data_IF_562566222992
#
_entry.id   IF_562566222992
#
_cell.length_a   1.000
_cell.length_b   1.000
_cell.length_c   1.000
_cell.angle_alpha   90.00
_cell.angle_beta   90.00
_cell.angle_gamma   90.00
#
_symmetry.space_group_name_H-M   'P 1'
#
loop_
_entity.id
_entity.type
_entity.pdbx_description
1 polymer ?
#
# COMPACT_ATOMS: atom_id res chain seq x y z
N UNK A 1 -4.97 -20.21 16.08
CA UNK A 1 -3.64 -19.21 16.24
C UNK A 1 -4.39 -17.71 16.24
N UNK A 2 -3.82 -17.11 16.55
CA UNK A 2 -3.89 -15.33 16.79
C UNK A 2 -3.03 -14.64 15.18
N UNK A 3 -3.57 -14.30 14.87
CA UNK A 3 -2.90 -13.07 13.82
C UNK A 3 -3.37 -11.28 14.23
N UNK A 4 -2.37 -10.55 14.42
CA UNK A 4 -2.24 -9.08 14.73
C UNK A 4 -1.78 -8.10 13.31
N UNK A 5 -2.59 -7.67 12.57
CA UNK A 5 -2.38 -6.31 11.67
C UNK A 5 -2.48 -5.35 12.06
N UNK A 6 -1.35 -4.45 11.72
CA UNK A 6 -1.17 -2.87 11.76
C UNK A 6 -1.76 -2.18 10.66
N UNK A 7 -1.94 -1.37 10.74
CA UNK A 7 -3.10 -0.59 10.07
C UNK A 7 -4.31 -1.48 9.17
N UNK A 8 -4.77 -1.84 10.18
CA UNK A 8 -5.88 -2.73 10.13
C UNK A 8 -7.42 -2.11 9.27
N UNK A 9 -7.40 -0.50 9.70
CA UNK A 9 -8.50 0.20 9.22
C UNK A 9 -8.26 0.19 7.40
N UNK A 10 -6.65 0.56 7.15
CA UNK A 10 -6.49 0.63 5.83
C UNK A 10 -6.91 -0.29 4.79
N UNK A 11 -6.44 -0.21 3.63
CA UNK A 11 -7.21 -0.85 2.13
C UNK A 11 -7.02 -2.15 2.31
N UNK A 12 -5.28 -2.48 2.02
CA UNK A 12 -4.46 -3.89 2.75
C UNK A 12 -5.08 -4.50 3.92
N UNK A 13 -4.85 -4.09 4.79
CA UNK A 13 -4.91 -4.71 6.26
C UNK A 13 -6.31 -4.74 6.55
N UNK A 14 -7.24 -4.23 5.89
CA UNK A 14 -9.32 -4.74 6.30
C UNK A 14 -9.64 -6.02 5.53
N UNK A 15 -8.77 -6.08 4.28
CA UNK A 15 -9.10 -7.15 3.52
C UNK A 15 -8.28 -8.29 3.51
N UNK A 16 -7.01 -8.56 4.03
CA UNK A 16 -6.65 -9.26 5.44
C UNK A 16 -6.95 -9.88 6.33
N UNK A 17 -7.64 -8.88 7.19
CA UNK A 17 -8.26 -8.80 8.33
C UNK A 17 -9.66 -9.87 8.04
N UNK A 18 -10.06 -9.99 7.05
CA UNK A 18 -11.35 -10.40 6.53
C UNK A 18 -11.24 -11.87 6.04
N UNK A 19 -10.09 -12.09 5.29
CA UNK A 19 -9.70 -13.72 4.87
C UNK A 19 -9.20 -14.35 6.03
N UNK A 20 -8.18 -13.47 7.21
CA UNK A 20 -7.92 -14.16 8.10
C UNK A 20 -9.17 -14.82 9.23
N UNK A 21 -9.96 -14.05 9.13
CA UNK A 21 -11.54 -14.11 9.57
C UNK A 21 -12.00 -15.23 8.95
N UNK A 22 -11.95 -15.58 7.64
CA UNK A 22 -12.76 -15.98 6.97
C UNK A 22 -12.39 -17.50 7.05
N UNK A 23 -10.96 -17.73 6.88
CA UNK A 23 -10.29 -19.09 7.58
C UNK A 23 -10.14 -19.36 8.61
N UNK A 24 -11.28 -18.69 10.11
CA UNK A 24 -11.18 -19.58 11.13
C UNK A 24 -10.23 -18.68 12.60
N UNK A 25 -9.44 -17.70 11.72
CA UNK A 25 -8.38 -17.24 12.87
C UNK A 25 -8.96 -16.06 13.38
N UNK A 26 -8.48 -15.86 15.11
CA UNK A 26 -8.54 -14.81 15.60
C UNK A 26 -7.90 -13.23 15.54
N UNK A 27 -8.30 -12.50 15.04
CA UNK A 27 -7.72 -11.46 14.18
C UNK A 27 -7.49 -9.99 15.47
N UNK A 28 -7.06 -9.66 15.49
CA UNK A 28 -6.16 -8.33 16.18
C UNK A 28 -5.76 -7.29 15.08
N UNK A 29 -6.05 -6.22 15.80
CA UNK A 29 -4.97 -5.27 14.65
C UNK A 29 -5.15 -3.77 15.77
N UNK A 30 -4.28 -2.66 15.08
CA UNK A 30 -4.00 -1.64 15.43
C UNK A 30 -4.56 -0.79 14.17
N UNK A 31 -5.07 0.82 14.47
CA UNK A 31 -5.00 1.91 13.50
C UNK A 31 -4.90 2.80 14.20
N UNK A 32 -4.01 4.37 13.78
CA UNK A 32 -4.04 5.33 13.76
C UNK A 32 -5.17 6.63 13.15
N UNK A 33 -6.01 5.49 11.87
CA UNK A 33 -6.98 6.47 11.21
C UNK A 33 -6.43 6.72 10.11
N UNK A 34 -4.88 7.40 10.31
CA UNK A 34 -4.66 8.59 8.89
C UNK A 34 -4.58 7.82 7.89
N UNK A 35 -4.80 6.84 7.19
CA UNK A 35 -5.08 6.09 5.80
C UNK A 35 -5.78 5.53 5.81
N UNK A 36 -6.52 5.29 6.85
CA UNK A 36 -7.82 3.85 6.94
C UNK A 36 -8.98 4.76 7.22
N UNK A 37 -10.11 4.20 7.14
CA UNK A 37 -11.25 4.44 7.59
C UNK A 37 -12.13 3.31 8.52
N UNK A 38 -12.23 3.99 9.48
CA UNK A 38 -12.83 2.84 10.68
C UNK A 38 -14.33 2.15 10.33
N UNK A 39 -14.64 1.69 9.24
CA UNK A 39 -15.99 1.36 8.84
C UNK A 39 -15.33 0.44 7.79
N UNK A 40 -14.41 0.46 7.95
CA UNK A 40 -13.23 -0.62 6.72
C UNK A 40 -13.57 -2.12 7.71
N UNK A 41 -13.30 -2.00 9.13
CA UNK A 41 -12.75 -2.78 10.28
C UNK A 41 -14.44 -3.39 10.02
N UNK A 42 -13.96 -4.81 10.00
CA UNK A 42 -14.38 -5.84 10.30
C UNK A 42 -14.73 -5.89 11.77
N UNK A 43 -16.70 -6.36 12.32
CA UNK A 43 -16.49 -5.83 13.41
C UNK A 43 -16.10 -7.11 14.49
N UNK A 44 -15.58 -8.27 14.04
CA UNK A 44 -15.21 -9.50 14.70
C UNK A 44 -13.86 -9.17 14.91
N UNK A 45 -12.91 -8.52 14.19
CA UNK A 45 -11.53 -7.53 14.62
C UNK A 45 -11.30 -7.05 16.08
N UNK A 46 -10.51 -7.88 17.12
CA UNK A 46 -10.37 -6.86 18.10
C UNK A 46 -9.46 -5.74 17.55
N UNK A 47 -9.99 -4.66 17.59
CA UNK A 47 -9.72 -3.28 17.15
C UNK A 47 -8.49 -2.05 18.72
N UNK A 48 -7.57 -2.11 17.77
CA UNK A 48 -6.90 -0.96 19.23
C UNK A 48 -6.71 0.09 18.23
N UNK A 49 -6.98 1.28 19.16
CA UNK A 49 -7.00 2.79 18.65
C UNK A 49 -5.37 3.55 19.12
N UNK A 50 -4.62 3.42 18.24
CA UNK A 50 -3.49 3.79 19.04
C UNK A 50 -2.50 3.63 17.75
N UNK A 51 -1.33 4.46 17.79
CA UNK A 51 -0.11 4.76 17.03
C UNK A 51 0.56 3.74 17.16
N UNK A 52 1.33 2.44 16.25
CA UNK A 52 1.89 1.24 16.23
C UNK A 52 3.36 2.13 16.80
N UNK A 53 3.99 3.15 16.60
CA UNK A 53 5.18 3.75 17.13
C UNK A 53 5.12 3.60 18.77
N UNK A 54 3.94 3.59 19.34
CA UNK A 54 4.30 3.34 20.85
C UNK A 54 4.37 1.97 21.08
N UNK A 55 6.50 1.78 21.20
CA UNK A 55 6.30 0.59 21.29
C UNK A 55 5.99 0.02 22.91
N UNK A 56 5.85 0.11 23.80
CA UNK A 56 5.53 -0.01 24.60
C UNK A 56 4.15 -0.74 25.04
N UNK A 57 3.25 -0.01 24.23
CA UNK A 57 1.55 -0.49 24.20
C UNK A 57 1.50 -1.67 23.31
N UNK A 58 2.23 -1.11 22.30
CA UNK A 58 2.25 -2.42 20.86
C UNK A 58 2.65 -3.72 21.50
N UNK A 59 3.86 -3.92 22.35
CA UNK A 59 4.26 -4.73 23.18
C UNK A 59 3.47 -6.00 23.94
N UNK A 60 2.52 -5.00 24.99
CA UNK A 60 2.44 -5.30 26.11
C UNK A 60 0.24 -6.06 25.10
N UNK A 61 0.13 -5.27 23.79
CA UNK A 61 -0.61 -5.49 22.77
C UNK A 61 -0.47 -7.37 22.70
N UNK A 62 0.71 -7.24 21.67
CA UNK A 62 0.92 -8.55 20.61
C UNK A 62 1.01 -9.56 22.08
N UNK A 63 1.22 -9.53 23.10
CA UNK A 63 1.57 -10.83 24.21
C UNK A 63 0.20 -12.11 23.58
N UNK A 64 0.77 -12.81 23.05
CA UNK A 64 -0.15 -14.10 22.70
C UNK A 64 -0.74 -13.90 21.18
N UNK A 65 -0.04 -12.87 20.87
CA UNK A 65 -0.15 -13.10 18.95
C UNK A 65 0.97 -13.89 18.45
N UNK A 66 0.57 -14.76 17.59
CA UNK A 66 1.49 -15.68 16.85
C UNK A 66 2.29 -15.24 15.89
N UNK A 67 1.66 -14.20 14.63
CA UNK A 67 1.86 -13.66 13.82
C UNK A 67 1.57 -12.10 13.65
N UNK A 68 2.42 -11.23 13.46
CA UNK A 68 2.17 -9.91 12.73
C UNK A 68 2.68 -9.60 11.43
N UNK A 69 1.37 -9.29 11.12
CA UNK A 69 1.60 -8.82 9.22
C UNK A 69 1.33 -7.14 9.42
N UNK A 70 2.38 -6.50 9.12
CA UNK A 70 2.73 -4.88 9.13
C UNK A 70 2.28 -4.35 7.95
N UNK A 71 1.24 -3.79 7.62
CA UNK A 71 0.67 -3.12 6.67
C UNK A 71 0.73 -1.30 7.21
N UNK A 72 0.24 -1.13 8.01
CA UNK A 72 0.73 0.20 8.98
C UNK A 72 1.70 1.14 8.41
N UNK A 73 1.60 2.30 7.55
CA UNK A 73 2.42 3.06 6.37
C UNK A 73 1.45 4.13 5.71
N UNK A 74 2.31 5.23 5.92
CA UNK A 74 1.89 6.16 4.86
C UNK A 74 2.39 6.26 3.62
N UNK A 75 1.54 5.37 2.92
CA UNK A 75 2.41 5.17 1.61
C UNK A 75 2.00 6.17 0.21
N UNK A 76 2.73 7.33 0.16
CA UNK A 76 2.67 8.29 -0.37
C UNK A 76 3.95 8.30 -0.77
N UNK A 77 4.37 7.65 -2.35
CA UNK A 77 5.54 7.93 -2.71
C UNK A 77 5.92 9.27 -3.28
N UNK A 78 5.19 10.07 -3.82
CA UNK A 78 5.22 11.09 -4.45
C UNK A 78 4.99 12.55 -3.37
N UNK A 79 4.19 12.27 -2.35
CA UNK A 79 4.67 13.48 -1.10
C UNK A 79 5.86 13.04 -0.37
N UNK A 80 6.44 12.46 -0.43
CA UNK A 80 7.69 11.58 0.16
C UNK A 80 9.14 12.83 0.04
N UNK A 81 9.08 13.36 -0.99
CA UNK A 81 10.37 14.23 -1.37
C UNK A 81 9.76 15.72 -0.56
N UNK A 82 8.55 15.95 -0.37
CA UNK A 82 7.98 17.35 0.07
C UNK A 82 7.37 17.17 1.41
N UNK A 83 7.00 15.41 2.00
CA UNK A 83 7.14 15.74 3.57
C UNK A 83 7.88 14.65 4.06
N UNK A 84 8.83 14.75 4.15
CA UNK A 84 10.29 13.70 4.31
C UNK A 84 9.48 13.06 5.95
N UNK A 85 9.93 13.81 6.76
CA UNK A 85 9.88 13.85 8.36
C UNK A 85 8.61 13.05 8.60
N UNK A 86 7.36 13.44 8.05
CA UNK A 86 5.71 13.26 8.01
C UNK A 86 6.21 11.38 7.70
N UNK A 87 6.93 11.44 6.70
CA UNK A 87 7.14 9.62 5.68
C UNK A 87 7.91 8.95 6.41
N UNK A 88 8.83 9.33 7.15
CA UNK A 88 9.86 8.72 7.77
C UNK A 88 9.18 8.43 8.57
N UNK A 89 8.66 8.97 9.67
CA UNK A 89 8.20 8.41 11.06
C UNK A 89 6.93 7.68 10.92
N UNK A 90 6.20 7.52 10.15
CA UNK A 90 5.08 6.86 10.32
C UNK A 90 5.28 5.62 8.88
N UNK A 91 6.84 5.10 8.51
CA UNK A 91 7.04 4.20 8.11
C UNK A 91 8.04 3.43 8.50
N UNK A 92 9.48 4.29 8.86
CA UNK A 92 10.28 3.79 9.43
C UNK A 92 10.63 3.51 10.81
N UNK A 93 10.14 4.55 11.40
CA UNK A 93 9.94 4.52 13.02
C UNK A 93 8.97 3.55 13.29
N UNK A 94 7.59 3.58 12.47
CA UNK A 94 6.24 2.52 13.06
C UNK A 94 6.68 1.52 12.83
N UNK A 95 7.66 0.94 11.63
CA UNK A 95 8.10 -0.19 11.43
C UNK A 95 9.44 -1.23 12.65
N UNK A 96 10.19 -0.08 12.54
CA UNK A 96 11.26 -0.73 13.89
C UNK A 96 10.36 -0.69 15.06
N UNK A 97 9.52 0.04 15.75
CA UNK A 97 8.63 0.20 17.06
C UNK A 97 7.82 -1.39 17.09
N UNK A 98 7.20 -1.20 15.94
CA UNK A 98 6.37 -2.82 15.80
C UNK A 98 7.52 -3.87 16.09
N UNK A 99 8.18 -4.17 15.11
CA UNK A 99 9.43 -5.00 15.19
C UNK A 99 10.02 -5.37 16.47
N UNK A 100 10.32 -4.36 17.14
CA UNK A 100 11.22 -4.38 18.35
C UNK A 100 9.75 -5.06 19.50
N UNK A 101 8.89 -4.35 19.45
CA UNK A 101 7.69 -5.21 20.10
C UNK A 101 6.79 -6.63 20.24
N UNK A 102 7.00 -7.20 18.63
CA UNK A 102 6.80 -8.33 18.20
C UNK A 102 7.54 -9.14 19.35
N UNK A 103 8.91 -8.92 18.92
CA UNK A 103 10.41 -9.21 19.44
C UNK A 103 10.09 -9.83 20.95
N UNK A 104 9.77 -8.43 21.26
CA UNK A 104 9.56 -8.39 23.08
C UNK A 104 8.70 -9.30 23.44
N UNK A 105 7.14 -9.25 22.14
CA UNK A 105 6.18 -10.12 22.68
C UNK A 105 6.36 -12.26 22.38
N UNK A 106 7.62 -12.14 22.05
CA UNK A 106 7.55 -13.61 21.56
C UNK A 106 6.73 -14.14 20.10
N UNK A 107 6.61 -12.86 19.78
CA UNK A 107 5.81 -13.42 18.14
C UNK A 107 6.61 -14.01 17.53
N UNK A 108 6.18 -15.32 16.94
CA UNK A 108 7.12 -16.24 15.72
C UNK A 108 7.14 -15.96 14.69
N UNK A 109 6.18 -14.93 13.84
CA UNK A 109 6.50 -14.61 12.52
C UNK A 109 5.97 -13.35 12.44
N UNK A 110 7.03 -12.89 11.23
CA UNK A 110 6.40 -10.72 11.02
C UNK A 110 6.75 -11.01 9.26
N UNK A 111 5.32 -10.60 8.85
CA UNK A 111 4.81 -10.49 7.32
C UNK A 111 5.20 -8.84 6.98
N UNK A 112 6.18 -8.00 6.49
CA UNK A 112 6.27 -6.98 5.74
C UNK A 112 5.97 -6.48 4.91
N UNK A 113 4.96 -5.78 5.04
CA UNK A 113 4.41 -4.97 3.01
C UNK A 113 5.36 -4.01 3.01
N UNK A 114 6.34 -4.10 2.22
CA UNK A 114 7.22 -3.28 1.41
C UNK A 114 6.78 -2.66 0.12
N UNK A 115 7.50 -2.53 -1.02
CA UNK A 115 7.09 -1.75 -1.77
C UNK A 115 7.99 -1.96 -2.92
N UNK A 116 7.30 -1.25 -4.23
CA UNK A 116 8.43 -1.72 -5.27
C UNK A 116 9.55 -0.42 -5.55
N UNK A 117 9.45 0.61 -4.73
CA UNK A 117 9.70 2.20 -5.08
C UNK A 117 10.93 1.09 -4.16
N UNK A 118 11.47 0.37 -3.64
CA UNK A 118 12.86 -0.22 -3.21
C UNK A 118 14.13 -0.40 -4.16
N UNK A 119 13.54 -0.20 -6.06
CA UNK A 119 13.88 -0.56 -7.09
C UNK A 119 14.12 0.68 -7.56
N UNK A 120 14.04 1.95 -7.36
CA UNK A 120 14.14 3.08 -7.93
C UNK A 120 14.06 3.18 -9.51
N UNK A 121 14.66 3.69 -10.05
CA UNK A 121 14.65 3.76 -12.06
C UNK A 121 15.54 2.81 -12.40
N UNK A 122 15.64 1.66 -11.75
CA UNK A 122 16.46 0.46 -12.25
C UNK A 122 15.20 0.07 -13.70
N UNK A 123 15.94 -0.46 -14.65
CA UNK A 123 15.48 -1.11 -15.37
C UNK A 123 14.21 -2.36 -15.36
N UNK A 124 13.11 -2.08 -15.89
CA UNK A 124 12.38 -3.07 -15.82
C UNK A 124 12.20 -4.15 -16.58
N UNK A 125 11.64 -5.41 -16.03
CA UNK A 125 10.75 -5.52 -14.86
C UNK A 125 11.65 -5.62 -13.62
N UNK A 126 11.16 -5.51 -12.62
CA UNK A 126 11.92 -5.28 -11.25
C UNK A 126 11.94 -6.71 -11.15
N UNK A 127 13.32 -7.70 -10.53
CA UNK A 127 12.97 -8.68 -9.87
C UNK A 127 13.59 -8.99 -8.48
N UNK A 128 13.57 -9.60 -7.59
CA UNK A 128 13.49 -9.33 -6.19
C UNK A 128 15.13 -9.71 -5.59
N UNK A 129 15.98 -10.29 -7.15
CA UNK A 129 17.01 -10.23 -6.74
C UNK A 129 18.06 -8.98 -7.15
N UNK A 130 17.53 -7.87 -7.46
CA UNK A 130 18.17 -6.84 -7.71
C UNK A 130 18.37 -6.10 -6.87
N UNK A 131 19.54 -4.96 -6.67
CA UNK A 131 19.74 -4.58 -5.10
C UNK A 131 18.67 -3.81 -5.28
N UNK A 132 18.20 -3.01 -4.10
CA UNK A 132 17.64 -1.99 -3.49
C UNK A 132 18.51 -0.47 -4.05
N UNK A 133 17.98 -0.02 -4.64
CA UNK A 133 18.43 1.36 -5.68
C UNK A 133 17.18 2.83 -5.31
N UNK A 134 16.78 2.98 -3.67
CA UNK A 134 15.27 3.95 -3.69
C UNK A 134 15.83 5.37 -4.25
N UNK A 135 14.90 6.10 -4.71
CA UNK A 135 15.36 7.65 -5.30
C UNK A 135 14.51 8.23 -4.21
N UNK A 136 13.83 7.96 -3.53
CA UNK A 136 12.72 9.42 -2.73
C UNK A 136 12.94 8.96 -0.75
N UNK A 137 12.21 9.55 -0.67
CA UNK A 137 12.87 8.94 1.26
C UNK A 137 11.59 7.88 1.29
N UNK A 138 10.17 8.16 0.77
CA UNK A 138 9.39 6.69 1.07
C UNK A 138 10.20 5.26 0.86
N UNK A 139 10.46 5.13 -0.36
CA UNK A 139 11.26 3.61 -0.44
C UNK A 139 12.57 3.68 -0.12
N UNK A 140 13.76 4.84 0.30
CA UNK A 140 14.47 4.70 1.39
C UNK A 140 14.04 4.02 2.39
N UNK A 141 13.09 4.84 3.54
CA UNK A 141 12.22 4.10 4.52
C UNK A 141 12.48 2.61 4.61
N UNK A 142 11.36 2.08 3.04
CA UNK A 142 10.66 0.96 3.29
C UNK A 142 12.39 0.24 2.92
N UNK A 143 13.21 0.26 2.24
CA UNK A 143 14.55 -0.33 2.15
C UNK A 143 15.30 -0.40 3.51
N UNK A 144 15.38 0.35 4.71
CA UNK A 144 16.01 0.65 5.90
C UNK A 144 15.18 -0.33 6.53
N UNK A 145 13.77 -0.40 6.58
CA UNK A 145 12.94 -1.16 8.03
C UNK A 145 12.86 -2.57 6.81
N UNK A 146 13.32 -2.85 5.89
CA UNK A 146 13.35 -4.33 5.41
C UNK A 146 15.01 -4.68 5.58
N UNK A 147 15.48 -3.87 5.87
CA UNK A 147 17.14 -4.34 6.23
C UNK A 147 17.50 -4.47 7.48
N UNK A 148 16.68 -3.82 8.31
CA UNK A 148 16.21 -3.74 10.18
C UNK A 148 15.27 -5.01 10.37
N UNK A 149 14.26 -5.45 9.92
CA UNK A 149 14.06 -6.65 9.84
C UNK A 149 14.42 -7.70 9.64
N UNK A 150 15.76 -8.02 8.75
CA UNK A 150 16.48 -9.32 8.62
C UNK A 150 17.44 -9.00 9.79
N UNK A 151 18.15 -7.98 9.64
CA UNK A 151 18.68 -8.22 11.17
C UNK A 151 18.45 -8.36 12.53
N UNK A 152 17.32 -8.09 12.43
CA UNK A 152 16.50 -8.14 14.19
C UNK A 152 16.36 -9.70 13.91
N UNK A 153 15.84 -10.17 13.10
CA UNK A 153 15.20 -11.32 13.12
C UNK A 153 16.44 -12.54 12.89
N UNK A 154 17.37 -12.10 12.10
CA UNK A 154 19.08 -13.21 12.67
C UNK A 154 18.91 -13.02 13.81
N UNK A 155 19.40 -11.83 15.16
CA UNK A 155 19.76 -12.05 16.62
C UNK A 155 18.83 -12.79 17.53
N UNK A 156 17.34 -12.60 16.57
CA UNK A 156 16.17 -13.18 17.98
C UNK A 156 15.90 -14.17 17.33
N UNK A 157 16.00 -14.46 16.27
CA UNK A 157 15.21 -15.89 15.52
C UNK A 157 13.68 -15.46 15.23
N UNK A 158 13.15 -15.01 15.14
CA UNK A 158 11.72 -14.17 14.77
C UNK A 158 11.88 -14.85 13.26
N UNK A 159 10.88 -15.52 13.04
CA UNK A 159 10.73 -15.47 11.42
C UNK A 159 10.01 -14.60 10.31
N UNK A 160 10.76 -14.42 9.24
CA UNK A 160 10.13 -13.00 8.71
C UNK A 160 9.75 -13.62 7.22
N UNK A 161 8.58 -13.04 6.29
CA UNK A 161 8.66 -12.55 4.92
C UNK A 161 8.12 -11.14 4.75
N UNK A 162 8.80 -11.00 3.63
CA UNK A 162 8.60 -9.09 2.78
C UNK A 162 7.80 -9.53 1.84
N UNK A 163 6.18 -9.11 1.85
CA UNK A 163 5.16 -8.57 0.77
C UNK A 163 5.87 -7.40 0.18
N UNK A 164 6.36 -7.51 -1.33
CA UNK A 164 6.36 -6.50 -2.25
C UNK A 164 5.29 -6.15 -3.27
N UNK A 165 3.64 -5.74 -2.83
CA UNK A 165 3.11 -5.38 -3.74
C UNK A 165 3.28 -4.42 -4.53
N UNK A 166 2.50 -3.98 -5.80
CA UNK A 166 2.49 -3.20 -6.44
C UNK A 166 1.45 -2.83 -7.00
N UNK A 167 1.46 -1.65 -6.87
CA UNK A 167 0.31 -0.67 -7.66
C UNK A 167 -1.60 -1.28 -7.22
N UNK A 168 -1.73 -1.67 -6.30
CA UNK A 168 -2.92 -2.23 -5.40
C UNK A 168 -4.17 -1.53 -5.44
N UNK A 169 -5.47 -1.82 -6.33
CA UNK A 169 -6.31 -0.81 -6.63
C UNK A 169 -7.46 -2.16 -5.87
N UNK A 170 -8.71 -1.25 -5.36
CA UNK A 170 -9.91 -1.73 -5.00
C UNK A 170 -10.52 -1.21 -4.19
N UNK A 171 -11.89 -1.78 -3.53
CA UNK A 171 -12.46 -1.39 -2.70
C UNK A 171 -11.85 -0.86 -1.27
N UNK A 172 -12.51 0.19 -0.39
CA UNK A 172 -11.98 0.41 0.98
C UNK A 172 -10.61 1.03 0.86
N UNK A 173 -9.62 1.14 -0.77
CA UNK A 173 -8.81 2.17 -1.05
C UNK A 173 -9.13 3.78 -0.38
N UNK A 174 -8.08 4.59 0.59
CA UNK A 174 -8.97 5.96 0.67
C UNK A 174 -8.87 6.90 -0.78
N UNK A 175 -9.87 7.39 -0.95
CA UNK A 175 -9.99 7.92 -2.35
C UNK A 175 -10.42 9.33 -1.73
N UNK A 176 -10.36 10.18 -0.85
CA UNK A 176 -10.25 11.49 -0.18
C UNK A 176 -8.77 12.09 0.00
N UNK A 177 -7.76 10.92 -0.51
CA UNK A 177 -6.15 11.43 -0.30
C UNK A 177 -6.00 12.07 -1.50
N UNK A 178 -5.41 13.29 -1.42
CA UNK A 178 -4.73 14.40 -2.58
C UNK A 178 -3.54 14.01 -3.34
N UNK A 179 -2.56 13.02 -2.48
CA UNK A 179 -1.55 13.14 -2.37
C UNK A 179 -1.28 11.24 -3.50
N UNK A 180 -2.10 10.34 -3.28
CA UNK A 180 -1.69 9.33 -3.36
C UNK A 180 -3.06 8.73 -4.06
N UNK A 181 -2.90 7.31 -4.60
CA UNK A 181 -4.00 5.82 -5.65
C UNK A 181 -4.56 7.24 -6.60
N UNK A 182 -4.02 6.81 -7.82
CA UNK A 182 -4.53 7.72 -9.20
C UNK A 182 -5.73 7.88 -9.19
N UNK A 183 -5.73 6.06 -9.36
CA UNK A 183 -7.59 5.42 -9.74
C UNK A 183 -8.74 6.37 -8.83
N UNK A 184 -7.96 5.86 -7.27
CA UNK A 184 -9.11 6.55 -6.72
C UNK A 184 -9.20 7.80 -6.64
N UNK A 185 -8.68 8.74 -6.79
CA UNK A 185 -8.76 10.39 -6.92
C UNK A 185 -9.01 10.50 -7.92
N UNK A 186 -8.78 9.87 -9.47
CA UNK A 186 -9.43 10.26 -10.51
C UNK A 186 -11.04 9.92 -10.55
N UNK A 187 -11.30 8.42 -9.58
CA UNK A 187 -12.94 8.17 -9.72
C UNK A 187 -13.76 9.36 -8.51
N UNK A 188 -13.17 9.84 -7.92
CA UNK A 188 -13.90 10.73 -6.82
C UNK A 188 -13.97 12.21 -7.24
N UNK A 189 -13.10 12.24 -8.50
CA UNK A 189 -13.27 13.56 -9.16
C UNK A 189 -14.29 13.56 -10.12
N UNK A 190 -14.52 12.56 -10.70
CA UNK A 190 -15.30 11.99 -11.88
C UNK A 190 -17.03 11.99 -11.77
N UNK A 191 -16.94 11.48 -10.21
CA UNK A 191 -17.89 11.48 -9.76
C UNK A 191 -18.58 12.78 -9.11
N UNK A 192 -18.10 13.51 -8.39
CA UNK A 192 -17.91 14.89 -8.05
C UNK A 192 -18.05 16.03 -9.50
N UNK A 193 -18.17 15.05 -11.03
CA UNK A 193 -18.22 15.86 -11.79
C UNK A 193 -16.95 16.75 -12.27
N UNK A 194 -16.14 16.64 -11.38
CA UNK A 194 -14.77 17.62 -12.01
C UNK A 194 -13.76 16.72 -13.38
N UNK A 195 -13.00 17.36 -13.59
CA UNK A 195 -11.99 16.70 -14.52
C UNK A 195 -10.95 16.17 -13.82
N UNK A 196 -10.08 14.70 -14.36
CA UNK A 196 -9.17 14.37 -13.93
C UNK A 196 -8.06 14.93 -14.04
N UNK A 197 -6.80 15.24 -12.86
CA UNK A 197 -5.69 15.89 -13.78
C UNK A 197 -4.54 14.84 -13.54
N UNK A 198 -3.85 15.00 -15.03
CA UNK A 198 -2.61 13.76 -15.19
C UNK A 198 -1.34 14.77 -15.06
N UNK A 199 -0.64 14.47 -14.25
CA UNK A 199 1.41 14.62 -14.58
C UNK A 199 1.48 14.58 -15.97
N UNK A 200 2.30 15.13 -16.25
CA UNK A 200 3.17 15.27 -17.59
C UNK A 200 2.18 15.00 -18.60
N UNK A 201 2.44 14.37 -19.83
CA UNK A 201 1.92 13.71 -21.10
C UNK A 201 1.28 12.25 -20.81
N UNK A 202 0.82 11.58 -19.88
CA UNK A 202 0.11 10.53 -19.29
C UNK A 202 0.01 9.51 -20.05
N UNK A 203 1.90 9.28 -20.48
CA UNK A 203 2.54 7.76 -21.56
C UNK A 203 3.08 7.22 -20.30
N UNK A 204 3.07 7.27 -18.63
CA UNK A 204 3.86 6.42 -17.57
C UNK A 204 3.08 5.10 -18.00
N UNK A 205 3.46 4.05 -17.91
CA UNK A 205 3.06 2.74 -17.80
C UNK A 205 3.12 2.27 -16.23
N UNK A 206 1.61 1.56 -16.36
CA UNK A 206 1.29 0.66 -14.99
C UNK A 206 1.09 -0.35 -15.32
N UNK A 207 1.19 -1.37 -14.21
CA UNK A 207 0.24 -2.98 -14.08
C UNK A 207 -0.46 -2.56 -12.83
N UNK A 208 -1.32 -2.93 -13.00
CA UNK A 208 -2.66 -2.41 -11.62
C UNK A 208 -2.72 -3.64 -11.13
N UNK A 209 -2.88 -3.95 -9.49
CA UNK A 209 -2.99 -5.27 -8.91
C UNK A 209 -4.22 -5.12 -8.43
N UNK A 210 -4.90 -6.60 -8.79
CA UNK A 210 -6.72 -6.20 -8.02
C UNK A 210 -6.61 -6.95 -6.28
N UNK A 211 -7.23 -6.22 -5.27
CA UNK A 211 -6.32 -6.21 -3.95
C UNK A 211 -6.84 -8.01 -3.69
N UNK A 212 -7.55 -8.47 -4.28
CA UNK A 212 -8.02 -9.87 -3.93
C UNK A 212 -7.01 -10.87 -4.52
N UNK A 213 -6.35 -11.02 -5.39
CA UNK A 213 -5.94 -11.53 -6.29
C UNK A 213 -4.03 -11.31 -5.68
N UNK A 214 -3.95 -9.69 -4.60
CA UNK A 214 -2.69 -9.88 -3.74
C UNK A 214 -3.00 -10.47 -2.24
N UNK A 215 -3.90 -10.34 -1.93
CA UNK A 215 -4.49 -11.10 -0.83
C UNK A 215 -4.02 -12.21 -0.23
N UNK A 216 -4.18 -13.85 -1.17
CA UNK A 216 -3.60 -14.89 -1.23
C UNK A 216 -2.41 -15.00 -1.06
N UNK A 217 -1.71 -13.97 -1.83
CA UNK A 217 0.09 -14.31 -1.43
C UNK A 217 0.68 -13.78 -0.27
N UNK A 218 -0.36 -12.57 -0.06
CA UNK A 218 0.52 -12.28 1.69
C UNK A 218 -0.16 -13.50 2.72
N UNK A 219 -1.48 -13.65 2.43
CA UNK A 219 -1.92 -14.80 3.34
C UNK A 219 -1.03 -16.00 3.34
N UNK A 220 -0.82 -16.53 2.16
CA UNK A 220 0.44 -17.21 2.35
C UNK A 220 2.00 -17.61 3.06
N UNK A 221 2.28 -16.14 2.47
CA UNK A 221 3.63 -15.38 3.65
C UNK A 221 3.35 -15.60 5.04
N UNK A 222 2.41 -15.68 5.02
CA UNK A 222 1.78 -15.35 6.52
C UNK A 222 1.71 -16.62 7.43
N UNK A 223 1.17 -17.79 6.34
CA UNK A 223 0.21 -18.73 7.40
C UNK A 223 1.64 -20.28 6.74
N UNK A 224 1.85 -20.43 5.82
CA UNK A 224 2.93 -21.27 5.40
C UNK A 224 4.18 -21.46 5.94
N UNK A 225 4.49 -22.49 6.41
CA UNK A 225 5.70 -22.63 7.39
C UNK A 225 6.41 -23.04 6.64
N UNK A 226 6.66 -23.37 5.20
CA UNK A 226 7.16 -23.53 4.99
C UNK A 226 8.12 -22.28 3.86
N UNK A 227 7.71 -21.35 3.74
CA UNK A 227 8.05 -20.34 3.04
C UNK A 227 8.25 -19.39 4.19
N UNK A 228 9.83 -19.22 4.56
CA UNK A 228 10.55 -18.36 5.21
C UNK A 228 11.60 -17.61 4.56
N UNK A 229 12.37 -15.92 5.22
CA UNK A 229 13.04 -15.28 4.49
C UNK A 229 13.00 -14.98 3.62
N UNK A 230 11.64 -14.79 2.74
CA UNK A 230 11.72 -14.47 1.52
C UNK A 230 11.11 -13.21 1.52
N UNK A 231 11.33 -12.88 0.24
CA UNK A 231 10.99 -11.68 -0.70
C UNK A 231 10.02 -11.97 -1.83
N UNK A 232 8.96 -11.47 -1.80
CA UNK A 232 7.96 -11.99 -2.86
C UNK A 232 7.58 -10.73 -3.60
N UNK A 233 7.92 -9.97 -5.02
CA UNK A 233 7.02 -9.37 -5.64
C UNK A 233 5.50 -9.94 -5.82
N UNK A 234 4.10 -9.28 -5.75
CA UNK A 234 3.37 -9.67 -5.88
C UNK A 234 2.15 -8.27 -6.99
N UNK A 235 1.76 -8.68 -7.91
CA UNK A 235 1.12 -7.96 -8.51
C UNK A 235 1.18 -8.62 -10.15
N UNK A 236 0.60 -8.17 -10.37
CA UNK A 236 0.76 -8.39 -12.85
C UNK A 236 1.96 -7.94 -12.90
N UNK A 237 2.87 -8.35 -13.88
CA UNK A 237 3.71 -8.32 -15.25
C UNK A 237 3.07 -7.88 -16.53
N UNK A 238 2.34 -8.10 -16.68
CA UNK A 238 1.40 -8.24 -17.74
C UNK A 238 0.42 -7.23 -18.33
N UNK A 239 0.09 -6.84 -19.54
CA UNK A 239 -1.09 -5.81 -19.99
C UNK A 239 -0.55 -4.09 -19.08
N UNK A 240 0.58 -3.98 -19.08
CA UNK A 240 0.72 -2.33 -18.65
C UNK A 240 -0.16 -1.60 -19.50
N UNK A 241 -0.68 -0.59 -18.61
CA UNK A 241 -1.87 0.81 -19.37
C UNK A 241 -0.88 1.82 -19.45
N UNK A 242 -0.93 3.18 -19.92
CA UNK A 242 -0.86 4.05 -19.56
C UNK A 242 -1.78 4.99 -18.55
N UNK A 243 -1.40 6.18 -18.26
CA UNK A 243 -1.90 6.95 -16.99
C UNK A 243 -3.63 7.52 -17.82
N UNK A 244 -3.14 7.91 -19.41
CA UNK A 244 -4.41 8.45 -20.44
C UNK A 244 -4.81 7.50 -20.59
N UNK A 245 -4.52 5.87 -21.19
CA UNK A 245 -5.78 4.82 -20.98
C UNK A 245 -6.88 4.64 -19.54
N UNK A 246 -5.45 4.73 -18.48
CA UNK A 246 -6.78 4.19 -17.57
C UNK A 246 -7.45 5.44 -16.67
N UNK A 247 -7.36 6.55 -17.00
CA UNK A 247 -8.24 7.81 -16.81
C UNK A 247 -9.26 7.77 -17.75
N UNK A 248 -9.26 7.26 -19.33
CA UNK A 248 -10.63 7.22 -19.82
C UNK A 248 -11.24 6.06 -19.48
N UNK A 249 -10.94 4.71 -18.88
CA UNK A 249 -11.90 3.57 -18.17
C UNK A 249 -12.34 4.36 -17.10
N UNK A 250 -11.63 4.96 -16.01
CA UNK A 250 -11.79 5.49 -15.03
C UNK A 250 -13.20 6.57 -15.33
N UNK A 251 -13.11 7.64 -16.63
CA UNK A 251 -14.34 8.50 -16.89
C UNK A 251 -15.10 7.88 -17.48
N UNK A 252 -15.40 6.55 -18.11
CA UNK A 252 -16.22 5.60 -18.46
C UNK A 252 -17.02 4.59 -17.44
N UNK A 253 -16.04 4.05 -16.33
CA UNK A 253 -16.83 3.69 -15.18
C UNK A 253 -17.86 4.36 -14.44
N UNK A 254 -17.58 5.67 -14.13
CA UNK A 254 -17.96 6.96 -13.09
C UNK A 254 -19.06 7.83 -14.75
N UNK A 255 -19.30 7.13 -15.72
CA UNK A 255 -20.08 7.67 -16.97
C UNK A 255 -20.02 9.71 -16.88
N UNK A 256 -18.98 9.86 -16.66
CA UNK A 256 -18.14 10.91 -17.20
C UNK A 256 -17.33 11.44 -18.44
N UNK A 257 -17.55 12.56 -18.87
CA UNK A 257 -17.11 13.24 -20.20
C UNK A 257 -15.65 12.77 -19.70
N UNK A 258 -14.59 11.89 -20.30
CA UNK A 258 -13.10 12.55 -20.24
C UNK A 258 -12.94 14.02 -21.22
N UNK A 259 -12.30 14.48 -19.88
CA UNK A 259 -12.15 15.98 -20.26
C UNK A 259 -10.24 16.27 -19.58
N UNK A 260 -9.74 15.26 -19.41
CA UNK A 260 -8.51 15.29 -18.29
C UNK A 260 -7.66 16.66 -18.94
N UNK A 261 -7.02 17.36 -17.39
CA UNK A 261 -6.42 18.32 -17.48
C UNK A 261 -4.80 18.17 -16.89
N UNK A 262 -4.04 18.46 -18.37
CA UNK A 262 -2.67 17.83 -17.93
C UNK A 262 -1.89 18.87 -17.37
N UNK A 263 -0.92 18.75 -16.62
CA UNK A 263 -0.07 19.87 -15.55
C UNK A 263 1.42 18.89 -15.73
N UNK A 264 2.27 19.82 -15.04
CA UNK A 264 3.28 19.74 -15.20
C UNK A 264 3.80 18.19 -14.41
N UNK A 265 4.90 17.49 -15.14
CA UNK A 265 5.84 16.01 -14.47
C UNK A 265 6.01 16.42 -12.66
N UNK A 266 5.59 15.54 -12.13
CA UNK A 266 5.61 14.95 -10.89
C UNK A 266 7.43 15.18 -10.74
N UNK A 267 8.38 15.71 -9.98
CA UNK A 267 9.48 15.40 -9.24
C UNK A 267 9.88 13.83 -9.12
N UNK A 268 10.66 13.20 -9.82
CA UNK A 268 11.12 11.82 -9.46
C UNK A 268 9.88 10.86 -9.68
N UNK A 269 8.74 10.95 -10.62
CA UNK A 269 8.36 10.36 -11.39
C UNK A 269 8.97 8.93 -12.15
N UNK A 270 8.40 7.86 -11.98
CA UNK A 270 9.38 6.98 -12.42
C UNK A 270 8.55 6.48 -14.12
N UNK A 271 8.94 6.41 -15.13
CA UNK A 271 8.13 6.48 -16.77
C UNK A 271 7.47 4.83 -16.52
N UNK A 272 8.48 3.74 -16.62
CA UNK A 272 8.13 2.28 -16.23
C UNK A 272 8.09 1.88 -15.16
N UNK A 273 7.15 1.20 -14.86
CA UNK A 273 7.66 0.78 -13.30
C UNK A 273 6.56 -0.26 -13.55
N UNK A 274 7.25 -1.68 -13.31
CA UNK A 274 6.85 -2.89 -13.11
C UNK A 274 7.43 -4.36 -12.83
N UNK A 275 7.07 -5.30 -11.86
CA UNK A 275 8.05 -6.24 -11.08
C UNK A 275 7.82 -7.54 -11.67
N UNK A 276 8.53 -8.45 -12.29
CA UNK A 276 8.33 -9.62 -12.28
C UNK A 276 7.22 -10.27 -11.46
N UNK A 277 6.36 -10.97 -11.76
CA UNK A 277 5.61 -12.07 -10.84
C UNK A 277 6.12 -13.40 -10.74
N UNK A 278 7.05 -13.94 -11.88
CA UNK A 278 7.70 -15.25 -11.76
C UNK A 278 7.64 -15.62 -9.98
N UNK A 279 8.27 -15.55 -9.16
CA UNK A 279 8.50 -15.99 -7.83
C UNK A 279 6.99 -16.00 -7.67
N UNK A 280 6.11 -15.20 -7.74
CA UNK A 280 5.20 -15.19 -6.63
C UNK A 280 4.29 -16.41 -7.65
N UNK A 281 3.89 -16.45 -8.87
CA UNK A 281 3.37 -18.01 -9.42
C UNK A 281 4.13 -19.04 -9.06
N UNK A 282 5.36 -19.34 -9.15
CA UNK A 282 6.05 -20.41 -8.23
C UNK A 282 5.68 -20.61 -6.68
N UNK A 283 5.80 -19.77 -5.77
CA UNK A 283 5.87 -19.94 -4.19
C UNK A 283 4.67 -19.96 -4.16
N UNK A 284 3.86 -18.83 -4.39
CA UNK A 284 2.52 -18.45 -3.86
C UNK A 284 1.60 -18.66 -4.77
N UNK A 285 1.71 -19.48 -5.98
CA UNK A 285 0.70 -19.56 -7.06
C UNK A 285 -0.35 -18.37 -7.54
N UNK A 286 0.42 -17.54 -7.55
CA UNK A 286 -0.26 -15.62 -7.72
C UNK A 286 -0.31 -16.12 -9.31
N UNK A 287 -1.84 -16.00 -9.58
CA UNK A 287 -2.73 -15.90 -10.74
C UNK A 287 -2.90 -14.83 -10.58
N UNK A 288 -3.26 -13.43 -12.12
CA UNK A 288 -4.08 -12.13 -12.51
C UNK A 288 -5.65 -12.96 -12.93
N UNK A 289 -6.10 -12.51 -11.39
CA UNK A 289 -7.90 -13.11 -12.12
C UNK A 289 -8.94 -11.88 -12.12
N UNK A 290 -8.20 -10.56 -12.41
CA UNK A 290 -8.86 -9.58 -12.13
C UNK A 290 -8.29 -8.15 -13.52
N UNK A 291 -8.65 -8.50 -14.36
CA UNK A 291 -8.41 -7.48 -15.61
C UNK A 291 -8.27 -6.15 -14.72
N UNK A 292 -7.56 -5.06 -15.40
CA UNK A 292 -7.60 -3.61 -15.15
C UNK A 292 -8.75 -2.97 -15.01
N UNK A 293 -9.30 -3.15 -15.72
CA UNK A 293 -11.02 -2.50 -16.33
C UNK A 293 -12.11 -3.26 -15.23
N UNK A 294 -12.37 -4.59 -15.00
CA UNK A 294 -13.04 -4.69 -13.78
C UNK A 294 -12.41 -4.45 -12.35
N UNK A 295 -11.40 -3.97 -12.29
CA UNK A 295 -10.49 -3.59 -10.89
C UNK A 295 -11.31 -2.57 -11.02
N UNK A 296 -11.24 -1.46 -11.84
CA UNK A 296 -11.02 0.10 -11.91
C UNK A 296 -13.13 0.55 -11.84
N UNK A 297 -13.61 -0.74 -12.46
CA UNK A 297 -15.06 -0.88 -12.14
C UNK A 297 -15.60 -1.17 -10.70
N UNK A 298 -15.32 -1.95 -9.88
CA UNK A 298 -15.23 -2.36 -8.37
C UNK A 298 -14.93 -1.26 -7.62
N UNK A 299 -13.58 -0.28 -7.75
CA UNK A 299 -13.46 0.53 -7.11
C UNK A 299 -14.30 1.98 -7.41
N UNK A 300 -14.89 2.38 -8.81
CA UNK A 300 -15.60 3.44 -8.77
C UNK A 300 -16.99 2.92 -8.52
N UNK A 301 -17.66 1.66 -8.34
CA UNK A 301 -18.61 1.23 -7.52
C UNK A 301 -18.79 1.28 -6.26
N UNK A 302 -17.69 0.98 -5.25
CA UNK A 302 -17.43 1.24 -4.13
C UNK A 302 -17.88 2.95 -4.00
N UNK A 303 -16.90 3.61 -4.68
CA UNK A 303 -16.89 5.18 -4.24
C UNK A 303 -17.73 5.49 -4.32
N UNK A 304 -18.98 5.01 -5.19
CA UNK A 304 -19.95 5.39 -5.70
C UNK A 304 -21.41 5.38 -4.10
N UNK A 305 -21.03 4.14 -4.06
CA UNK A 305 -22.06 3.49 -2.76
C UNK A 305 -21.43 4.51 -1.35
N UNK A 306 -20.12 4.68 -1.26
CA UNK A 306 -19.63 5.43 0.16
C UNK A 306 -20.20 6.83 -0.40
N UNK A 307 -20.21 7.17 -1.52
CA UNK A 307 -20.51 8.58 -1.59
C UNK A 307 -19.23 9.62 -2.02
N UNK A 308 -19.07 10.20 -3.38
CA UNK A 308 -17.19 10.70 -3.43
C UNK A 308 -17.44 12.09 -1.83
N UNK A 309 -15.93 11.97 -1.82
CA UNK A 309 -15.66 13.42 -0.98
C UNK A 309 -14.59 14.47 -1.29
N UNK A 310 -14.72 15.64 -0.77
CA UNK A 310 -14.03 16.48 -0.60
C UNK A 310 -12.57 15.93 -0.48
N UNK A 311 -11.18 16.43 -0.85
CA UNK A 311 -9.99 16.43 -0.85
C UNK A 311 -9.49 16.72 0.99
N UNK A 312 -8.48 15.93 1.35
CA UNK A 312 -8.59 15.84 3.01
C UNK A 312 -6.83 15.96 2.75
N UNK A 313 -6.35 17.42 2.57
CA UNK A 313 -5.77 18.17 2.73
C UNK A 313 -4.24 17.91 4.06
N UNK A 314 -5.16 17.67 5.36
CA UNK A 314 -4.82 17.80 6.61
C UNK A 314 -3.15 17.21 6.67
N UNK A 315 -2.50 16.38 6.03
CA UNK A 315 -0.97 16.06 5.87
C UNK A 315 -0.22 17.39 6.09
N UNK A 316 -0.73 18.31 5.50
CA UNK A 316 0.11 19.58 4.56
C UNK A 316 1.31 19.34 3.88
N UNK A 317 2.25 20.08 3.64
CA UNK A 317 3.45 19.69 2.99
C UNK A 317 4.50 20.48 4.13
N UNK A 318 5.36 19.88 4.24
CA UNK A 318 6.72 20.33 4.74
C UNK A 318 7.30 21.45 4.74
N UNK A 319 7.84 21.17 3.05
CA UNK A 319 8.51 21.35 1.71
C UNK A 319 7.49 21.49 1.09
N UNK A 320 7.20 23.36 0.58
CA UNK A 320 6.13 23.45 -0.49
C UNK A 320 6.91 24.15 -1.56
N UNK A 321 8.65 23.78 -1.56
CA UNK A 321 9.37 25.03 -2.98
C UNK A 321 9.13 23.02 -3.43
N UNK A 322 9.07 23.54 -5.12
CA UNK A 322 9.07 22.86 -6.38
C UNK A 322 7.79 21.81 -6.31
N UNK A 323 6.95 21.63 -5.22
CA UNK A 323 5.27 20.91 -4.93
C UNK A 323 4.46 21.35 -6.48
N UNK A 324 4.07 20.04 -6.95
CA UNK A 324 2.87 20.47 -7.76
C UNK A 324 1.79 21.80 -7.48
N UNK A 325 1.50 22.53 -8.07
CA UNK A 325 0.30 23.20 -8.34
C UNK A 325 -0.65 23.06 -7.87
N UNK A 326 -1.18 21.88 -8.19
CA UNK A 326 -2.40 21.40 -7.59
C UNK A 326 -2.50 20.73 -5.82
N UNK A 327 -1.39 20.61 -5.49
CA UNK A 327 -0.96 20.50 -4.19
C UNK A 327 -1.06 21.78 -3.42
N UNK A 328 0.03 22.60 -4.18
CA UNK A 328 0.54 23.88 -3.43
C UNK A 328 -1.61 24.68 -3.13
N UNK A 329 -2.07 24.90 -4.24
CA UNK A 329 -3.31 25.75 -4.61
C UNK A 329 -5.03 24.38 -4.06
N UNK A 330 -4.47 23.52 -3.28
CA UNK A 330 -5.25 22.20 -3.26
C UNK A 330 -6.49 22.54 -4.66
N UNK A 331 -5.47 22.01 -6.00
CA UNK A 331 -7.35 22.28 -7.05
C UNK A 331 -7.76 21.06 -7.09
N UNK A 332 -7.43 19.59 -6.24
CA UNK A 332 -7.83 18.26 -5.97
C UNK A 332 -9.30 17.83 -5.96
#
# INVERSE_FOLDING_TARGET
>A
MKIFITGVAGFLGSHLADKFLSLGYKVGGNDNFLGGYRDNVNPKVMLYDFDCRDRHLMASILHGYDIVVHCAATAHEGLSVFSPSFITRNIYEASVSTMSAAITANVGRFVFCSSMARYGNQEAPFTEEMQTAPVDPYGIAKVAAEQTLKSLCDVHGMQWNIAVPHNIVGPRQRYDDPYRNVLSIMANRNLRKLPSYIYGDGNQLRCFSYIDDCISCIEKLALDSNIQSEIVNIGPDENPITINEAAKLVAKACKFKHTPIHTTDRPKEVKYATCSSDKARTLLGYETKTDVKTAIEKTVAYIKEKGPKEFDYSFGLEISDNAPETWKERLL
#
